data_IF_711975078785
#
_entry.id   IF_711975078785
#
_cell.length_a   1.000
_cell.length_b   1.000
_cell.length_c   1.000
_cell.angle_alpha   90.00
_cell.angle_beta   90.00
_cell.angle_gamma   90.00
#
_symmetry.space_group_name_H-M   'P 1'
#
loop_
_entity.id
_entity.type
_entity.pdbx_description
1 polymer ?
#
# COMPACT_ATOMS: atom_id res chain seq x y z
N UNK A 1 12.22 -9.26 19.00
CA UNK A 1 11.20 -9.49 19.09
C UNK A 1 10.44 -9.90 20.30
N UNK A 2 9.05 -9.22 20.77
CA UNK A 2 8.35 -9.85 21.48
C UNK A 2 7.61 -10.82 21.35
N UNK A 3 7.25 -11.80 22.15
CA UNK A 3 6.09 -13.11 21.87
C UNK A 3 5.01 -12.34 21.23
N UNK A 4 4.56 -11.09 21.48
CA UNK A 4 2.99 -10.57 20.83
C UNK A 4 3.40 -10.28 19.24
N UNK A 5 4.56 -9.35 19.50
CA UNK A 5 4.78 -9.35 17.90
C UNK A 5 4.92 -10.50 17.02
N UNK A 6 5.65 -11.48 17.51
CA UNK A 6 6.03 -12.75 17.10
C UNK A 6 4.84 -13.59 16.65
N UNK A 7 3.39 -13.22 17.77
CA UNK A 7 2.09 -13.56 17.14
C UNK A 7 1.13 -12.78 16.24
N UNK A 8 1.60 -11.86 16.12
CA UNK A 8 1.19 -10.30 15.17
C UNK A 8 1.46 -10.99 13.91
N UNK A 9 3.12 -11.36 13.88
CA UNK A 9 3.33 -11.69 12.88
C UNK A 9 2.90 -13.06 12.04
N UNK A 10 2.91 -14.31 12.77
CA UNK A 10 2.00 -15.50 12.44
C UNK A 10 0.53 -14.98 11.67
N UNK A 11 0.05 -14.55 12.70
CA UNK A 11 -1.31 -14.13 11.89
C UNK A 11 -1.53 -13.78 11.04
N UNK A 12 -0.89 -12.42 10.52
CA UNK A 12 -0.88 -11.46 9.32
C UNK A 12 0.01 -13.05 8.35
N UNK A 13 0.86 -13.43 8.38
CA UNK A 13 1.55 -14.28 7.68
C UNK A 13 -0.17 -15.48 7.26
N UNK A 14 -0.30 -15.80 8.12
CA UNK A 14 -1.66 -16.82 7.75
C UNK A 14 -2.47 -16.24 7.35
N UNK A 15 -3.34 -15.28 7.44
CA UNK A 15 -4.40 -14.43 6.93
C UNK A 15 -3.63 -14.16 5.18
N UNK A 16 -2.29 -13.76 4.74
CA UNK A 16 -1.77 -13.96 3.56
C UNK A 16 -1.92 -14.88 2.67
N UNK A 17 -1.97 -15.86 3.25
CA UNK A 17 -1.80 -17.47 3.34
C UNK A 17 -3.20 -18.06 2.89
N UNK A 18 -4.04 -17.36 3.42
CA UNK A 18 -5.32 -17.65 3.39
C UNK A 18 -6.11 -17.01 2.03
N UNK A 19 -5.93 -15.77 2.55
CA UNK A 19 -6.35 -14.75 1.14
C UNK A 19 -6.09 -15.10 -0.17
N UNK A 20 -4.62 -15.43 -0.12
CA UNK A 20 -4.05 -16.03 -1.93
C UNK A 20 -4.97 -17.24 -2.08
N UNK A 21 -5.03 -18.32 -0.79
CA UNK A 21 -6.05 -19.85 -1.24
C UNK A 21 -7.25 -19.19 -1.68
N UNK A 22 -8.46 -18.53 -0.77
CA UNK A 22 -9.60 -18.47 -0.75
C UNK A 22 -10.50 -17.33 -1.17
N UNK A 23 -9.51 -15.91 -1.16
CA UNK A 23 -10.01 -14.43 -1.72
C UNK A 23 -9.91 -14.15 -0.40
N UNK A 24 -9.99 -12.64 -0.61
CA UNK A 24 -10.51 -12.00 0.60
C UNK A 24 -11.52 -12.26 1.37
N UNK A 25 -12.69 -12.27 0.32
CA UNK A 25 -14.42 -11.86 0.48
C UNK A 25 -14.50 -13.46 1.24
N UNK A 26 -14.04 -14.45 0.95
CA UNK A 26 -14.36 -15.61 1.28
C UNK A 26 -13.34 -16.48 2.92
N UNK A 27 -12.56 -15.28 2.79
CA UNK A 27 -11.71 -15.90 3.96
C UNK A 27 -12.27 -15.25 5.38
N UNK A 28 -12.06 -16.14 6.47
CA UNK A 28 -12.84 -15.55 7.89
C UNK A 28 -11.50 -15.29 8.51
N UNK A 29 -11.62 -14.77 9.55
CA UNK A 29 -11.02 -14.56 10.61
C UNK A 29 -10.55 -16.37 11.82
N UNK A 30 -11.87 -16.69 11.70
CA UNK A 30 -11.74 -18.44 12.55
C UNK A 30 -10.56 -19.04 11.88
N UNK A 31 -10.56 -18.65 9.80
CA UNK A 31 -9.28 -19.63 9.37
C UNK A 31 -8.59 -19.54 9.52
N UNK A 32 -8.12 -18.12 9.09
CA UNK A 32 -7.23 -17.54 9.87
C UNK A 32 -6.55 -17.80 11.20
N UNK A 33 -7.27 -18.07 12.25
CA UNK A 33 -6.82 -18.42 13.60
C UNK A 33 -6.63 -19.97 13.27
N UNK A 34 -6.81 -20.64 12.99
CA UNK A 34 -6.64 -21.79 12.24
C UNK A 34 -5.30 -22.36 11.68
N UNK A 35 -5.26 -21.54 10.78
CA UNK A 35 -4.02 -21.44 9.49
C UNK A 35 -3.04 -20.88 10.65
N UNK A 36 -3.27 -20.04 11.76
CA UNK A 36 -1.96 -19.85 12.36
C UNK A 36 -1.52 -20.19 13.72
N UNK A 37 -2.70 -20.95 14.14
CA UNK A 37 -2.32 -22.26 15.26
C UNK A 37 -2.42 -21.41 16.51
N UNK A 38 -3.46 -20.66 16.10
CA UNK A 38 -3.77 -19.91 17.17
C UNK A 38 -5.32 -19.54 17.47
N UNK A 39 -5.69 -19.71 19.16
CA UNK A 39 -7.59 -19.23 19.32
C UNK A 39 -8.04 -18.00 18.88
N UNK A 40 -9.30 -18.21 18.40
CA UNK A 40 -9.87 -17.21 17.49
C UNK A 40 -9.89 -16.32 18.34
N UNK A 41 -10.03 -16.25 19.52
CA UNK A 41 -9.94 -14.76 20.82
C UNK A 41 -8.24 -14.05 20.46
N UNK A 42 -7.18 -15.08 19.95
CA UNK A 42 -6.05 -14.32 20.11
C UNK A 42 -5.84 -13.13 18.42
N UNK A 43 -6.54 -13.89 17.67
CA UNK A 43 -6.81 -12.86 16.22
C UNK A 43 -7.29 -11.44 16.57
N UNK A 44 -8.42 -11.54 17.52
CA UNK A 44 -9.50 -10.96 17.77
C UNK A 44 -8.67 -9.87 18.65
N UNK A 45 -7.73 -10.39 19.22
CA UNK A 45 -7.20 -9.27 20.33
C UNK A 45 -6.07 -8.58 19.90
N UNK A 46 -5.58 -9.05 18.51
CA UNK A 46 -4.84 -8.48 17.53
C UNK A 46 -5.25 -7.97 16.78
N UNK A 47 -6.20 -8.28 15.88
CA UNK A 47 -7.38 -7.53 14.81
C UNK A 47 -8.74 -7.61 15.02
N UNK A 48 -9.50 -6.66 15.51
CA UNK A 48 -10.72 -6.70 15.75
C UNK A 48 -10.86 -6.94 14.62
N UNK A 49 -11.11 -6.87 13.43
CA UNK A 49 -11.87 -7.09 12.47
C UNK A 49 -10.66 -7.64 11.11
N UNK A 50 -11.28 -8.19 9.91
CA UNK A 50 -10.80 -9.06 8.99
C UNK A 50 -9.96 -7.58 8.21
N UNK A 51 -10.77 -6.58 8.01
CA UNK A 51 -10.29 -5.11 7.16
C UNK A 51 -9.07 -4.51 8.12
N UNK A 52 -9.08 -5.18 9.48
CA UNK A 52 -7.62 -4.54 10.02
C UNK A 52 -6.88 -5.42 10.00
N UNK A 53 -6.96 -6.28 9.67
CA UNK A 53 -5.69 -7.56 9.15
C UNK A 53 -5.37 -7.23 7.69
N UNK A 54 -6.19 -6.69 7.01
CA UNK A 54 -5.73 -6.50 5.58
C UNK A 54 -4.86 -5.23 5.19
N UNK A 55 -5.50 -3.81 6.02
CA UNK A 55 -4.73 -2.80 6.39
C UNK A 55 -3.40 -2.96 7.31
N UNK A 56 -3.26 -3.44 8.34
CA UNK A 56 -2.02 -3.98 8.99
C UNK A 56 -1.03 -4.36 7.39
N UNK A 57 -1.16 -5.68 7.07
CA UNK A 57 -0.98 -6.43 6.21
C UNK A 57 -0.20 -5.64 5.17
N UNK A 58 -0.84 -4.98 4.45
CA UNK A 58 -0.54 -3.94 3.40
C UNK A 58 0.61 -2.97 3.63
N UNK A 59 -0.03 -2.33 4.91
CA UNK A 59 1.20 -1.18 5.28
C UNK A 59 2.37 -1.91 5.71
N UNK A 60 2.20 -3.64 5.94
CA UNK A 60 3.84 -3.30 6.26
C UNK A 60 4.39 -3.59 5.38
N UNK A 61 3.80 -4.56 4.41
CA UNK A 61 4.44 -5.23 2.60
C UNK A 61 5.07 -3.64 1.91
N UNK A 62 3.88 -2.63 2.15
CA UNK A 62 4.28 -1.27 1.42
C UNK A 62 5.40 -0.75 1.86
N UNK A 63 5.67 -0.85 3.26
CA UNK A 63 6.89 -0.22 3.75
C UNK A 63 8.17 -1.05 3.59
N UNK A 64 8.12 -2.64 3.97
CA UNK A 64 9.39 -3.25 3.12
C UNK A 64 9.62 -2.75 2.04
N UNK A 65 8.73 -2.60 0.74
CA UNK A 65 9.03 -1.98 -0.30
C UNK A 65 9.65 -0.58 -0.37
N UNK A 66 9.54 -0.01 0.65
CA UNK A 66 9.71 1.48 0.74
C UNK A 66 11.38 1.09 0.95
N UNK A 67 11.45 0.61 2.07
CA UNK A 67 12.77 -0.02 2.57
C UNK A 67 13.88 -0.46 1.44
N UNK A 68 13.52 -1.15 0.41
CA UNK A 68 14.43 -1.59 -0.32
C UNK A 68 14.43 -0.89 -1.59
N UNK A 69 13.73 -0.05 -1.79
CA UNK A 69 13.74 0.93 -2.66
C UNK A 69 14.65 2.34 -2.18
N UNK A 70 14.48 2.75 -1.34
CA UNK A 70 15.14 3.89 -0.28
C UNK A 70 16.63 2.86 -0.50
N UNK A 71 17.10 1.75 -0.14
CA UNK A 71 18.40 1.65 -0.74
C UNK A 71 19.03 1.27 -2.25
N UNK A 72 18.15 1.32 -3.18
CA UNK A 72 18.24 1.11 -4.41
C UNK A 72 18.87 2.54 -5.27
N UNK A 73 17.82 3.43 -4.25
CA UNK A 73 18.35 5.05 -4.65
C UNK A 73 19.10 5.97 -4.10
N UNK A 74 19.77 5.36 -3.51
CA UNK A 74 20.77 6.15 -2.52
C UNK A 74 21.57 7.29 -3.63
N UNK A 75 21.55 8.98 -3.22
CA UNK A 75 22.34 9.37 -3.83
C UNK A 75 21.24 10.22 -4.62
N UNK A 76 20.04 9.75 -5.50
CA UNK A 76 19.34 10.19 -6.04
C UNK A 76 18.14 11.71 -5.33
N UNK A 77 17.52 12.34 -6.18
CA UNK A 77 17.02 13.48 -5.83
C UNK A 77 15.38 12.88 -5.49
N UNK A 78 15.27 14.04 -4.41
CA UNK A 78 13.84 13.55 -3.94
C UNK A 78 12.77 13.40 -4.70
N UNK A 79 12.41 13.97 -5.79
CA UNK A 79 11.54 13.78 -7.06
C UNK A 79 11.91 12.06 -7.98
N UNK A 80 13.30 11.69 -7.75
CA UNK A 80 13.63 10.54 -8.62
C UNK A 80 13.45 9.66 -7.13
N UNK A 81 13.51 9.61 -5.80
CA UNK A 81 13.15 8.70 -4.96
C UNK A 81 11.79 9.12 -5.06
N UNK A 82 10.94 9.55 -4.95
CA UNK A 82 9.31 9.63 -4.95
C UNK A 82 8.85 8.85 -6.50
N UNK A 83 9.40 9.57 -7.58
CA UNK A 83 9.02 8.84 -8.51
C UNK A 83 9.22 7.58 -8.34
N UNK A 84 10.26 6.88 -7.81
CA UNK A 84 10.68 4.81 -7.32
C UNK A 84 9.43 4.63 -6.92
N UNK A 85 9.17 5.17 -5.78
CA UNK A 85 8.86 4.52 -4.06
C UNK A 85 7.02 4.65 -5.18
N UNK A 86 6.66 5.58 -6.12
CA UNK A 86 5.26 5.65 -6.49
C UNK A 86 5.51 4.55 -7.48
N UNK A 87 5.92 4.13 -8.35
CA UNK A 87 6.09 3.09 -9.42
C UNK A 87 6.12 1.56 -8.41
N UNK A 88 6.79 1.38 -7.44
CA UNK A 88 6.69 0.19 -6.51
C UNK A 88 5.94 0.07 -5.87
N UNK A 89 4.90 0.93 -5.23
CA UNK A 89 3.33 0.88 -4.82
C UNK A 89 2.78 0.33 -5.70
N UNK A 90 2.57 1.31 -6.94
CA UNK A 90 1.34 0.31 -8.41
C UNK A 90 1.71 -0.76 -8.53
N UNK A 91 3.38 -1.28 -8.65
CA UNK A 91 3.27 -2.09 -9.46
C UNK A 91 3.04 -3.59 -8.17
N UNK A 92 3.05 -2.94 -6.54
CA UNK A 92 2.35 -3.89 -5.63
C UNK A 92 0.70 -4.07 -6.00
N UNK A 93 0.30 -3.25 -5.97
CA UNK A 93 -1.26 -2.84 -5.69
C UNK A 93 -1.75 -3.56 -7.22
N UNK A 94 -0.71 -3.14 -8.23
CA UNK A 94 -1.58 -4.03 -9.31
C UNK A 94 -1.53 -5.68 -9.91
N UNK A 95 -0.22 -6.08 -8.89
CA UNK A 95 0.24 -7.32 -8.89
C UNK A 95 -0.83 -8.15 -7.52
N UNK A 96 -1.84 -7.13 -6.77
CA UNK A 96 -2.82 -7.90 -5.33
C UNK A 96 -4.24 -7.21 -5.63
N UNK A 97 -4.29 -7.18 -7.19
CA UNK A 97 -5.96 -6.76 -7.14
C UNK A 97 -6.98 -6.72 -6.64
N UNK A 98 -7.44 -7.58 -6.38
CA UNK A 98 -8.39 -8.32 -5.50
C UNK A 98 -8.31 -7.68 -3.85
N UNK A 99 -7.02 -7.39 -3.41
CA UNK A 99 -7.12 -6.76 -1.91
C UNK A 99 -6.72 -5.80 -2.12
N UNK A 100 -6.41 -4.81 -3.53
CA UNK A 100 -5.88 -3.79 -3.09
C UNK A 100 -7.48 -2.79 -3.39
N UNK A 101 -8.69 -3.64 -4.14
CA UNK A 101 -10.13 -3.15 -4.28
C UNK A 101 -10.28 -3.29 -2.88
N UNK A 102 -10.46 -4.50 -2.13
CA UNK A 102 -10.86 -4.21 -0.99
C UNK A 102 -10.27 -3.00 -0.37
N UNK A 103 -9.07 -2.88 -0.04
CA UNK A 103 -8.81 -2.38 1.10
C UNK A 103 -9.18 -0.61 0.57
N UNK A 104 -8.77 -0.24 -0.98
CA UNK A 104 -9.16 1.28 -1.35
C UNK A 104 -11.00 1.33 -1.34
N UNK A 105 -11.47 0.40 -1.26
CA UNK A 105 -12.93 0.72 -1.32
C UNK A 105 -13.83 0.99 -0.07
N UNK A 106 -12.56 1.06 1.53
CA UNK A 106 -12.63 1.35 2.52
C UNK A 106 -12.10 2.22 2.75
N UNK A 107 -11.25 2.44 1.76
CA UNK A 107 -10.16 3.93 2.42
C UNK A 107 -10.77 5.14 1.44
N UNK A 108 -11.50 5.43 0.53
CA UNK A 108 -11.99 6.15 -0.08
C UNK A 108 -12.98 6.83 0.77
N UNK A 109 -13.98 6.05 1.67
CA UNK A 109 -14.83 6.77 2.65
C UNK A 109 -13.88 6.74 4.16
N UNK A 110 -12.71 7.01 4.04
CA UNK A 110 -12.02 6.93 5.59
C UNK A 110 -10.84 7.85 5.09
N UNK A 111 -11.34 8.83 4.46
CA UNK A 111 -9.76 9.91 4.44
C UNK A 111 -8.61 9.91 5.68
N UNK A 112 -9.42 10.34 6.96
CA UNK A 112 -8.12 10.36 8.03
C UNK A 112 -7.38 9.25 8.13
N UNK A 113 -7.71 7.91 7.50
CA UNK A 113 -6.66 6.56 7.50
C UNK A 113 -6.25 6.80 6.35
N UNK A 114 -6.39 7.11 5.46
CA UNK A 114 -5.70 7.32 3.52
C UNK A 114 -4.55 8.44 4.04
N UNK A 115 -4.99 9.37 4.97
CA UNK A 115 -3.72 10.20 5.24
C UNK A 115 -2.64 9.99 6.43
N UNK A 116 -3.24 8.92 7.47
CA UNK A 116 -1.96 8.30 7.98
C UNK A 116 -1.28 7.32 7.12
N UNK A 117 -1.62 7.04 6.22
CA UNK A 117 -1.07 5.34 5.59
C UNK A 117 0.22 6.22 5.12
N UNK A 118 -0.36 7.14 4.40
CA UNK A 118 0.50 7.96 2.85
C UNK A 118 1.39 8.67 3.50
N UNK A 119 1.40 9.31 4.91
CA UNK A 119 2.16 9.64 6.02
C UNK A 119 3.20 8.62 6.53
N UNK A 120 2.78 7.14 6.76
CA UNK A 120 3.59 5.86 7.40
C UNK A 120 4.49 6.01 5.98
N UNK A 121 3.76 5.56 5.00
CA UNK A 121 4.89 5.37 3.69
C UNK A 121 5.85 6.10 3.18
N UNK A 122 5.80 7.02 3.03
CA UNK A 122 6.01 8.47 2.58
C UNK A 122 7.29 9.26 3.67
N UNK A 123 7.05 8.81 5.24
CA UNK A 123 7.71 9.45 6.22
C UNK A 123 9.47 9.97 6.47
N UNK A 124 9.65 8.93 5.56
CA UNK A 124 11.21 8.56 5.33
C UNK A 124 11.87 9.02 4.38
N UNK A 125 11.47 9.35 3.33
CA UNK A 125 11.96 9.80 2.22
C UNK A 125 12.03 11.25 1.79
N UNK A 126 12.13 12.34 3.12
CA UNK A 126 12.41 13.28 2.79
C UNK A 126 11.08 14.33 1.45
N UNK A 127 10.69 13.44 0.76
CA UNK A 127 10.09 14.03 -0.43
C UNK A 127 9.03 15.32 0.03
N UNK A 128 8.62 15.33 1.24
CA UNK A 128 8.16 16.55 1.62
C UNK A 128 8.27 17.65 1.45
N UNK A 129 9.34 17.39 1.98
CA UNK A 129 10.30 18.51 2.56
C UNK A 129 10.32 19.51 0.63
N UNK A 130 10.72 19.12 0.12
CA UNK A 130 11.02 19.89 -1.29
C UNK A 130 9.77 19.99 -2.08
N UNK A 131 8.57 19.36 -1.84
CA UNK A 131 7.34 19.31 -2.97
C UNK A 131 6.04 19.55 -1.99
N UNK A 132 6.58 20.02 -0.83
CA UNK A 132 5.65 20.30 0.31
C UNK A 132 4.31 20.90 0.13
N UNK A 133 4.46 22.22 -0.82
CA UNK A 133 3.08 23.01 -1.26
C UNK A 133 2.09 21.88 -2.22
N UNK A 134 2.84 21.20 -3.25
CA UNK A 134 1.96 20.79 -4.20
C UNK A 134 1.96 19.28 -3.72
N UNK A 135 2.01 18.88 -1.80
CA UNK A 135 1.76 17.08 -1.87
C UNK A 135 0.61 16.80 -2.17
N UNK A 136 -0.50 17.92 -2.10
CA UNK A 136 -2.11 17.77 -1.67
C UNK A 136 -2.33 17.18 -3.34
N UNK A 137 -1.94 17.68 -4.14
CA UNK A 137 -2.50 17.53 -5.75
C UNK A 137 -1.65 16.32 -5.98
N UNK A 138 -0.24 16.04 -5.38
CA UNK A 138 0.29 14.64 -6.04
C UNK A 138 -0.25 13.10 -5.65
N UNK A 139 -0.41 14.05 -4.12
CA UNK A 139 -1.58 12.18 -3.38
C UNK A 139 -2.94 12.44 -4.40
N UNK A 140 -3.74 13.56 -4.78
CA UNK A 140 -5.01 13.29 -5.57
C UNK A 140 -4.97 12.72 -6.30
N UNK A 141 -3.73 13.36 -7.47
CA UNK A 141 -3.46 12.24 -8.96
C UNK A 141 -3.06 11.21 -8.19
N UNK A 142 -2.19 10.58 -7.61
CA UNK A 142 -1.75 8.97 -7.16
C UNK A 142 -3.35 8.41 -6.85
N UNK A 143 -4.16 8.61 -6.16
CA UNK A 143 -4.63 8.34 -5.42
C UNK A 143 -6.44 7.83 -6.36
N UNK A 144 -6.32 9.10 -7.08
CA UNK A 144 -7.44 8.85 -7.90
C UNK A 144 -7.09 7.72 -9.39
N UNK A 145 -5.71 7.71 -9.84
CA UNK A 145 -5.14 7.37 -11.08
C UNK A 145 -5.35 5.96 -10.55
N UNK A 146 -4.77 5.93 -9.19
CA UNK A 146 -5.19 4.36 -8.96
C UNK A 146 -6.03 3.71 -8.77
N UNK A 147 -7.43 4.09 -8.58
CA UNK A 147 -8.77 4.00 -7.87
C UNK A 147 -9.05 3.44 -9.92
N UNK A 148 -9.04 4.61 -10.44
CA UNK A 148 -9.70 4.50 -12.12
C UNK A 148 -9.20 3.27 -12.67
N UNK A 149 -7.70 2.89 -12.31
CA UNK A 149 -7.06 2.22 -13.25
C UNK A 149 -7.40 0.71 -12.81
N UNK A 150 -7.50 0.55 -11.14
CA UNK A 150 -7.79 -0.69 -10.68
C UNK A 150 -9.55 -0.71 -10.56
N UNK A 151 -9.92 0.09 -11.39
CA UNK A 151 -11.30 -0.12 -11.38
C UNK A 151 -11.56 -0.70 -12.89
N UNK A 152 -10.65 -1.05 -13.87
CA UNK A 152 -10.75 -1.13 -14.94
C UNK A 152 -11.67 -3.15 -14.91
N UNK A 153 -11.71 -3.43 -16.04
CA UNK A 153 -11.81 -5.14 -16.06
C UNK A 153 -10.45 -5.69 -16.15
N UNK A 154 -9.39 -5.00 -17.06
CA UNK A 154 -8.41 -5.99 -16.90
C UNK A 154 -6.65 -4.62 -16.76
N UNK A 155 -6.86 -4.41 -15.32
CA UNK A 155 -6.13 -3.27 -14.75
C UNK A 155 -4.56 -3.72 -15.28
N UNK A 156 -4.26 -2.85 -15.92
CA UNK A 156 -2.93 -2.76 -16.73
C UNK A 156 -1.98 -1.06 -15.89
N UNK A 157 -0.72 -1.81 -15.21
CA UNK A 157 -0.10 -1.07 -14.40
C UNK A 157 0.84 -0.09 -15.57
N UNK A 158 1.38 -0.50 -16.51
CA UNK A 158 2.15 0.14 -17.67
C UNK A 158 1.00 1.31 -18.13
N UNK A 159 -0.08 1.18 -18.03
CA UNK A 159 -1.20 2.15 -18.79
C UNK A 159 -1.39 2.94 -17.41
N UNK A 160 -1.61 2.69 -16.28
CA UNK A 160 -1.65 3.27 -14.95
C UNK A 160 -0.29 3.99 -14.70
N UNK A 161 0.85 4.01 -14.98
CA UNK A 161 2.04 4.62 -14.47
C UNK A 161 2.28 5.50 -15.85
N UNK A 162 1.50 5.13 -16.94
CA UNK A 162 1.90 6.25 -18.06
C UNK A 162 0.89 7.59 -17.40
N UNK A 163 -0.15 7.23 -17.20
CA UNK A 163 -1.33 8.30 -16.99
C UNK A 163 -0.64 8.97 -15.86
N UNK A 164 -0.17 8.76 -14.70
CA UNK A 164 0.09 9.13 -13.41
C UNK A 164 1.51 10.03 -13.81
N UNK A 165 2.19 9.35 -15.18
CA UNK A 165 3.34 10.62 -15.10
C UNK A 165 3.10 11.41 -15.82
N UNK A 166 1.62 11.56 -16.76
CA UNK A 166 1.51 12.72 -17.58
C UNK A 166 1.00 13.93 -16.86
N UNK A 167 0.22 13.18 -15.78
CA UNK A 167 -0.13 14.16 -14.53
C UNK A 167 0.87 14.95 -13.68
N UNK A 168 1.87 14.00 -13.54
CA UNK A 168 3.02 14.39 -12.48
C UNK A 168 3.82 15.73 -13.09
N UNK A 169 3.90 15.44 -14.80
CA UNK A 169 4.58 16.50 -15.30
C UNK A 169 3.91 17.69 -15.24
N UNK A 170 2.35 17.79 -15.36
CA UNK A 170 1.89 19.08 -15.20
C UNK A 170 2.45 19.76 -13.43
N UNK A 171 2.50 18.59 -12.60
CA UNK A 171 2.86 19.13 -11.42
C UNK A 171 4.04 19.58 -10.93
N UNK A 172 5.24 18.69 -11.41
CA UNK A 172 6.25 18.98 -10.73
C UNK A 172 7.33 19.00 -12.13
N UNK A 173 8.68 19.67 -11.73
CA UNK A 173 9.38 20.11 -13.01
C UNK A 173 10.14 18.68 -13.51
N UNK A 174 9.30 17.71 -14.35
CA UNK A 174 9.77 16.69 -14.66
C UNK A 174 10.87 16.49 -15.36
N UNK A 175 10.77 17.46 -16.11
CA UNK A 175 11.32 17.96 -17.23
C UNK A 175 12.57 17.30 -17.41
N UNK A 176 12.77 17.38 -16.52
CA UNK A 176 14.74 17.02 -16.02
C UNK A 176 14.75 15.76 -16.37
N UNK A 177 13.82 14.85 -16.51
CA UNK A 177 13.36 13.40 -16.89
C UNK A 177 14.03 13.29 -18.28
N UNK A 178 14.56 13.80 -19.23
CA UNK A 178 14.57 13.36 -20.28
C UNK A 178 15.78 12.20 -20.76
#
# INVERSE_FOLDING_TARGET
MTKRQQTRDKILKAAWASFAQNGYDMTTTRQIAREAGVADGTVFSHFPTKLSILREGMLTQLQQISQETLVSVEGKTAIDIGLALTEKYYRYYFANVELSRALLKEVIWDLDYYQSFNQALFQSASVXSVLEDKMPLIFDCYFMTLIAHLSRAEPDVEAALTDLHAKFQQIIPIXSLG
#
